data_IF_770654379934
#
_entry.id   IF_770654379934
#
_cell.length_a   1.000
_cell.length_b   1.000
_cell.length_c   1.000
_cell.angle_alpha   90.00
_cell.angle_beta   90.00
_cell.angle_gamma   90.00
#
_symmetry.space_group_name_H-M   'P 1'
#
loop_
_entity.id
_entity.type
_entity.pdbx_description
1 polymer ?
#
# COMPACT_ATOMS: atom_id res chain seq x y z
N UNK A 1 -55.97 -1.42 1.42
CA UNK A 1 -54.61 -1.59 1.91
C UNK A 1 -53.40 -1.39 1.15
N UNK A 2 -52.71 -0.29 1.90
CA UNK A 2 -52.05 0.38 0.91
C UNK A 2 -50.33 -0.69 0.75
N UNK A 3 -50.66 -0.87 -0.73
CA UNK A 3 -49.21 -1.40 -1.12
C UNK A 3 -48.50 0.45 -1.57
N UNK A 4 -47.92 0.56 -0.92
CA UNK A 4 -46.73 1.62 -1.46
C UNK A 4 -45.85 2.33 -0.35
N UNK A 5 -45.81 1.55 0.81
CA UNK A 5 -45.04 2.00 1.33
C UNK A 5 -43.42 1.35 2.06
N UNK A 6 -42.66 0.95 1.34
CA UNK A 6 -41.32 0.18 1.26
C UNK A 6 -40.58 0.43 0.49
N UNK A 7 -40.26 1.97 0.27
CA UNK A 7 -38.85 2.46 -0.25
C UNK A 7 -38.07 3.87 0.29
N UNK A 8 -37.89 3.41 1.60
CA UNK A 8 -37.28 4.84 2.35
C UNK A 8 -36.14 4.58 3.88
N UNK A 9 -35.81 2.88 3.48
CA UNK A 9 -35.08 2.70 4.41
C UNK A 9 -33.66 1.94 4.13
N UNK A 10 -32.98 2.85 2.74
CA UNK A 10 -31.60 2.09 2.69
C UNK A 10 -30.90 3.15 1.87
N UNK A 11 -30.62 4.06 2.90
CA UNK A 11 -30.02 5.09 2.74
C UNK A 11 -29.57 5.74 3.97
N UNK A 12 -28.83 4.70 5.13
CA UNK A 12 -27.73 5.01 5.73
C UNK A 12 -26.66 4.83 5.35
N UNK A 13 -26.27 5.96 4.38
CA UNK A 13 -24.57 5.88 4.06
C UNK A 13 -23.94 5.30 5.11
N UNK A 14 -22.84 4.97 5.24
CA UNK A 14 -21.75 4.62 6.31
C UNK A 14 -21.10 5.83 6.02
N UNK A 15 -21.27 7.36 6.14
CA UNK A 15 -20.87 8.83 5.95
C UNK A 15 -19.33 8.85 6.97
N UNK A 16 -19.31 7.91 7.83
CA UNK A 16 -18.15 8.21 9.18
C UNK A 16 -16.41 6.78 8.56
N UNK A 17 -15.95 7.32 7.90
CA UNK A 17 -15.41 5.66 7.72
C UNK A 17 -13.68 6.33 7.81
N UNK A 18 -13.77 7.63 7.35
CA UNK A 18 -12.32 8.38 7.41
C UNK A 18 -12.01 9.28 8.10
N UNK A 19 -11.75 9.15 9.04
CA UNK A 19 -11.87 9.87 10.63
C UNK A 19 -11.14 9.38 11.76
N UNK A 20 -10.73 8.06 11.01
CA UNK A 20 -9.98 7.16 12.41
C UNK A 20 -8.09 6.83 12.26
N UNK A 21 -7.78 7.17 11.17
CA UNK A 21 -6.08 7.08 11.15
C UNK A 21 -5.43 8.19 11.87
N UNK A 22 -5.91 9.31 12.51
CA UNK A 22 -5.46 10.62 12.95
C UNK A 22 -5.49 9.96 14.95
N UNK A 23 -6.78 9.46 15.00
CA UNK A 23 -6.95 8.78 16.40
C UNK A 23 -5.82 8.07 16.91
N UNK A 24 -5.95 6.66 15.76
CA UNK A 24 -5.42 5.59 15.64
C UNK A 24 -3.66 6.00 16.34
N UNK A 25 -3.54 7.36 14.88
CA UNK A 25 -2.15 7.26 15.13
C UNK A 25 -1.63 8.13 16.37
N UNK A 26 -3.11 8.97 16.98
CA UNK A 26 -2.05 9.29 18.43
C UNK A 26 -2.49 8.54 19.71
N UNK A 27 -3.41 7.48 19.78
CA UNK A 27 -3.46 6.55 20.44
C UNK A 27 -1.59 5.43 20.03
N UNK A 28 -1.17 4.99 18.97
CA UNK A 28 -0.26 4.47 18.63
C UNK A 28 0.81 5.52 19.76
N UNK A 29 0.87 6.74 19.61
CA UNK A 29 1.78 7.64 20.06
C UNK A 29 2.06 7.53 21.40
N UNK A 30 1.08 7.34 22.50
CA UNK A 30 0.54 7.48 23.64
C UNK A 30 1.16 6.04 24.42
N UNK A 31 1.53 4.87 23.71
CA UNK A 31 2.29 3.72 23.92
C UNK A 31 4.08 3.68 24.37
N UNK A 32 4.23 3.54 25.18
CA UNK A 32 5.60 3.39 25.57
C UNK A 32 6.50 2.47 24.61
N UNK A 33 5.79 1.45 24.26
CA UNK A 33 6.14 0.33 23.33
C UNK A 33 5.38 -0.64 22.40
N UNK A 34 4.47 0.13 21.80
CA UNK A 34 3.72 -0.58 20.68
C UNK A 34 3.88 -1.98 20.31
N UNK A 35 3.45 -3.16 20.29
CA UNK A 35 3.31 -4.12 19.55
C UNK A 35 3.07 -4.07 18.47
N UNK A 36 4.32 -4.38 17.18
CA UNK A 36 3.77 -4.41 15.75
C UNK A 36 2.56 -5.39 15.35
N UNK A 37 2.29 -6.50 16.24
CA UNK A 37 1.20 -7.01 15.84
C UNK A 37 0.07 -6.80 15.83
N UNK A 38 -0.32 -5.52 17.00
CA UNK A 38 -1.66 -5.19 17.57
C UNK A 38 -1.86 -3.92 16.34
N UNK A 39 -0.72 -3.59 15.69
CA UNK A 39 -0.96 -2.50 14.80
C UNK A 39 -1.12 -2.43 13.30
N UNK A 40 -0.78 -3.54 12.98
CA UNK A 40 -0.71 -4.17 11.80
C UNK A 40 -2.47 -4.07 10.94
N UNK A 41 -3.48 -4.03 11.73
CA UNK A 41 -4.54 -3.78 11.10
C UNK A 41 -4.42 -2.24 10.92
N UNK A 42 -3.87 -1.48 11.47
CA UNK A 42 -3.76 -0.06 11.28
C UNK A 42 -2.93 0.52 10.25
N UNK A 43 -2.30 -0.51 9.84
CA UNK A 43 -0.71 -0.22 9.11
C UNK A 43 -1.51 -0.39 8.04
N UNK A 44 -1.93 -1.63 7.66
CA UNK A 44 -3.25 -2.07 6.40
C UNK A 44 -3.46 -1.09 5.85
N UNK A 45 -4.79 -0.37 6.88
CA UNK A 45 -5.96 0.73 6.69
C UNK A 45 -4.96 1.98 6.37
N UNK A 46 -4.21 2.65 6.99
CA UNK A 46 -2.74 3.56 6.60
C UNK A 46 -2.76 3.50 5.23
N UNK A 47 -2.11 2.16 5.08
CA UNK A 47 -1.78 1.53 3.39
C UNK A 47 -2.55 2.02 2.26
N UNK A 48 -3.60 1.10 2.36
CA UNK A 48 -4.99 1.58 1.51
C UNK A 48 -5.59 2.55 1.41
N UNK A 49 -4.99 3.36 2.62
CA UNK A 49 -5.50 4.99 2.28
C UNK A 49 -5.43 6.03 1.59
N UNK A 50 -3.49 5.71 1.81
CA UNK A 50 -2.83 6.25 0.95
C UNK A 50 -3.38 6.19 -0.47
N UNK A 51 -3.30 4.49 -0.96
CA UNK A 51 -3.92 5.00 -2.88
C UNK A 51 -5.32 4.59 -2.86
N UNK A 52 -6.34 5.17 -1.84
CA UNK A 52 -7.46 5.42 -2.42
C UNK A 52 -7.89 7.02 -2.76
N UNK A 53 -7.11 7.80 -2.21
CA UNK A 53 -7.34 8.97 -2.64
C UNK A 53 -5.98 9.76 -3.27
N UNK A 54 -6.35 10.87 -4.11
CA UNK A 54 -5.08 11.66 -4.15
C UNK A 54 -4.29 12.36 -3.47
N UNK A 55 -3.04 12.75 -3.69
CA UNK A 55 -2.28 13.06 -2.95
C UNK A 55 -2.94 14.74 -2.25
N UNK A 56 -3.35 14.52 -1.21
CA UNK A 56 -3.55 15.75 0.20
C UNK A 56 -2.92 16.07 1.19
N UNK A 57 -1.51 16.64 1.05
CA UNK A 57 -1.14 17.14 1.96
C UNK A 57 -1.59 18.01 3.40
N UNK A 58 -2.83 18.40 2.77
CA UNK A 58 -3.34 19.05 4.11
C UNK A 58 -4.27 18.56 4.78
N UNK A 59 -4.58 17.20 4.24
CA UNK A 59 -5.78 16.15 5.01
C UNK A 59 -5.02 15.59 6.44
N UNK A 60 -5.93 15.40 7.23
CA UNK A 60 -5.49 14.89 8.70
C UNK A 60 -4.95 13.88 8.19
N UNK A 61 -5.86 13.06 8.22
CA UNK A 61 -5.88 11.20 7.56
C UNK A 61 -5.29 10.93 6.71
N UNK A 62 -4.67 11.93 6.04
CA UNK A 62 -3.46 11.76 4.59
C UNK A 62 -2.22 12.05 5.80
N UNK A 63 -1.98 12.58 6.26
CA UNK A 63 -0.79 13.29 7.42
C UNK A 63 -1.07 11.77 7.92
N UNK A 64 -1.64 11.44 8.74
CA UNK A 64 -1.72 10.45 10.00
C UNK A 64 -1.43 9.14 9.52
N UNK A 65 -2.03 8.64 8.14
CA UNK A 65 -1.51 7.63 7.44
C UNK A 65 -0.16 7.15 7.02
N UNK A 66 0.47 8.27 5.97
CA UNK A 66 1.73 8.57 6.40
C UNK A 66 2.78 8.34 7.55
N UNK A 67 2.41 9.27 8.57
CA UNK A 67 3.48 8.81 9.47
C UNK A 67 3.05 7.32 10.46
N UNK A 68 1.82 6.71 10.23
CA UNK A 68 2.01 5.62 10.72
C UNK A 68 2.66 4.56 10.12
N UNK A 69 2.48 4.72 8.55
CA UNK A 69 3.53 3.54 7.87
C UNK A 69 5.04 4.48 7.81
N UNK A 70 5.32 5.50 8.61
CA UNK A 70 6.57 6.23 8.41
C UNK A 70 7.18 5.31 9.78
N UNK A 71 6.37 5.53 10.92
CA UNK A 71 6.87 4.75 12.46
C UNK A 71 7.11 3.38 12.09
N UNK A 72 6.60 2.83 11.65
CA UNK A 72 6.44 1.50 11.31
C UNK A 72 7.77 0.77 10.05
N UNK A 73 7.99 1.58 9.00
CA UNK A 73 8.96 1.32 8.04
C UNK A 73 10.06 1.38 8.92
N UNK A 74 10.39 1.62 9.95
CA UNK A 74 11.86 2.21 11.02
C UNK A 74 11.85 0.88 11.95
N UNK A 75 11.15 -0.01 11.88
CA UNK A 75 11.19 -0.91 13.24
C UNK A 75 11.24 -2.20 12.24
N UNK A 76 11.34 -3.49 13.37
CA UNK A 76 11.65 -4.62 13.36
C UNK A 76 10.08 -5.18 13.54
N UNK A 77 10.01 -5.62 12.12
CA UNK A 77 8.03 -6.21 11.95
C UNK A 77 8.16 -7.65 11.80
N UNK A 78 9.80 -8.19 11.96
CA UNK A 78 9.36 -9.88 10.91
C UNK A 78 9.08 -10.37 9.76
N UNK A 79 8.63 -9.10 8.73
CA UNK A 79 8.74 -8.85 7.27
C UNK A 79 9.72 -8.27 7.14
N UNK A 80 10.77 -8.50 5.88
CA UNK A 80 11.28 -7.34 5.12
C UNK A 80 10.57 -6.72 4.06
N UNK A 81 11.08 -5.55 3.42
CA UNK A 81 10.53 -4.83 2.77
C UNK A 81 11.25 -5.08 1.22
N UNK A 82 11.20 -5.63 -0.27
CA UNK A 82 11.59 -6.22 -0.79
C UNK A 82 12.39 -5.07 -1.72
N UNK A 83 13.08 -3.98 -1.42
CA UNK A 83 13.02 -2.61 -2.20
C UNK A 83 14.24 -3.41 -2.97
N UNK A 84 14.77 -2.63 -3.87
CA UNK A 84 15.81 -2.59 -4.99
C UNK A 84 15.88 -3.33 -6.61
N UNK A 85 14.93 -3.86 -7.18
CA UNK A 85 14.63 -4.06 -8.43
C UNK A 85 14.48 -3.05 -9.55
N UNK A 86 14.71 -3.40 -10.99
CA UNK A 86 15.03 -2.57 -11.93
C UNK A 86 13.77 -1.23 -11.77
N UNK A 87 12.48 -2.16 -11.54
CA UNK A 87 11.35 -0.88 -11.10
C UNK A 87 11.56 0.16 -10.25
N UNK A 88 12.06 -0.25 -9.37
CA UNK A 88 12.22 0.73 -7.82
C UNK A 88 13.15 1.78 -8.45
N UNK A 89 14.46 1.14 -9.28
CA UNK A 89 15.44 2.17 -9.93
C UNK A 89 14.43 3.18 -11.11
N UNK A 90 13.46 2.56 -11.66
CA UNK A 90 13.12 3.82 -12.45
C UNK A 90 12.24 4.98 -12.04
N UNK A 91 11.79 4.41 -10.70
CA UNK A 91 10.83 5.27 -9.78
C UNK A 91 11.57 6.52 -9.32
N UNK A 92 11.44 7.86 -9.65
CA UNK A 92 11.97 9.02 -8.99
C UNK A 92 11.71 9.52 -7.89
N UNK A 93 12.68 9.51 -6.69
CA UNK A 93 11.74 10.07 -5.36
C UNK A 93 11.92 11.56 -5.39
N UNK A 94 12.22 12.46 -6.17
CA UNK A 94 11.26 13.29 -6.53
C UNK A 94 9.95 13.57 -5.72
N UNK A 95 8.94 12.82 -6.40
CA UNK A 95 7.59 12.82 -6.20
C UNK A 95 7.65 11.98 -5.06
N UNK A 96 8.35 11.16 -4.24
CA UNK A 96 8.40 9.94 -3.17
C UNK A 96 7.69 8.77 -3.76
N UNK A 97 8.06 8.22 -5.46
CA UNK A 97 7.08 6.77 -5.77
C UNK A 97 8.11 5.97 -5.18
N UNK A 98 9.01 6.15 -5.12
CA UNK A 98 10.37 5.05 -4.14
C UNK A 98 9.35 4.56 -2.76
N UNK A 99 9.21 5.66 -2.26
CA UNK A 99 8.03 5.43 -1.27
C UNK A 99 6.73 5.41 -1.00
N UNK A 100 6.08 5.55 -2.15
CA UNK A 100 4.67 5.14 -2.28
C UNK A 100 4.99 3.60 -3.15
N UNK A 101 5.98 3.27 -3.86
CA UNK A 101 6.15 1.79 -4.12
C UNK A 101 6.31 0.81 -2.51
N UNK A 102 7.22 0.98 -1.97
CA UNK A 102 7.77 0.60 -0.42
C UNK A 102 6.05 0.42 0.33
N UNK A 103 5.63 1.27 0.40
CA UNK A 103 4.08 1.28 1.00
C UNK A 103 3.28 0.45 0.67
N UNK A 104 3.30 0.08 -1.16
CA UNK A 104 2.18 -1.04 -1.77
C UNK A 104 2.62 -2.32 -1.26
N UNK A 105 3.75 -2.39 -1.07
CA UNK A 105 4.81 -3.55 -0.61
C UNK A 105 4.15 -4.03 1.10
N UNK A 106 4.16 -2.93 1.81
CA UNK A 106 3.65 -3.50 2.71
C UNK A 106 2.12 -3.81 2.99
N UNK A 107 1.51 -2.84 2.28
CA UNK A 107 -0.19 -3.48 2.50
C UNK A 107 -0.54 -4.16 1.65
N UNK A 108 0.51 -4.96 0.43
CA UNK A 108 0.11 -6.41 -0.09
C UNK A 108 0.88 -7.38 0.61
N UNK A 109 1.46 -7.38 1.59
CA UNK A 109 1.89 -8.21 2.43
C UNK A 109 1.07 -8.51 3.67
N UNK A 110 0.39 -7.43 4.52
CA UNK A 110 -0.26 -7.23 5.28
C UNK A 110 -1.65 -7.62 4.95
N UNK A 111 -2.55 -7.59 3.85
CA UNK A 111 -3.23 -8.10 3.09
C UNK A 111 -3.33 -9.45 3.38
N UNK A 112 -2.15 -10.09 2.50
CA UNK A 112 -1.96 -11.35 2.20
C UNK A 112 -1.92 -12.03 3.99
N UNK A 113 -1.05 -11.27 4.70
CA UNK A 113 -0.78 -12.23 6.37
C UNK A 113 -2.68 -11.88 6.79
N UNK A 114 -3.38 -10.82 7.22
CA UNK A 114 -4.30 -10.50 7.85
C UNK A 114 -5.30 -11.18 6.91
N UNK A 115 -5.43 -10.94 5.81
CA UNK A 115 -6.82 -11.54 5.25
C UNK A 115 -6.64 -12.56 4.03
N UNK A 116 -5.25 -13.14 4.25
CA UNK A 116 -5.20 -14.39 3.02
C UNK A 116 -4.47 -15.46 4.24
N UNK A 117 -4.48 -15.28 5.11
CA UNK A 117 -3.32 -16.00 6.31
C UNK A 117 -2.05 -16.70 5.63
N UNK A 118 -1.26 -15.69 4.91
CA UNK A 118 -0.27 -16.05 3.99
C UNK A 118 0.66 -15.43 4.75
N UNK A 119 1.79 -15.72 4.74
CA UNK A 119 3.22 -15.09 5.39
C UNK A 119 4.24 -14.48 3.79
N UNK A 120 4.06 -13.16 3.73
CA UNK A 120 5.14 -13.12 2.95
C UNK A 120 6.35 -12.64 3.45
N UNK A 121 7.23 -12.94 4.27
CA UNK A 121 8.44 -12.68 5.16
C UNK A 121 9.25 -11.74 4.23
N UNK A 122 9.80 -12.22 3.18
CA UNK A 122 10.81 -11.26 2.28
C UNK A 122 12.14 -11.33 3.07
N UNK A 123 12.60 -12.18 3.95
CA UNK A 123 13.39 -12.23 4.61
C UNK A 123 14.46 -13.39 3.74
N UNK A 124 16.22 -13.06 3.75
CA UNK A 124 17.44 -13.98 3.32
C UNK A 124 17.24 -15.19 3.59
N UNK A 125 17.08 -16.20 2.92
CA UNK A 125 17.68 -17.65 3.09
C UNK A 125 19.07 -17.98 2.95
N UNK A 126 19.77 -18.36 3.84
CA UNK A 126 21.37 -18.67 3.23
C UNK A 126 20.88 -19.67 2.81
N UNK A 127 22.04 -19.33 1.65
CA UNK A 127 22.26 -20.12 -0.06
C UNK A 127 21.26 -20.45 -0.86
N UNK A 128 20.47 -19.59 -0.89
CA UNK A 128 19.41 -18.59 -1.89
C UNK A 128 20.11 -17.40 -2.70
N UNK A 129 19.72 -16.75 -3.48
CA UNK A 129 19.78 -15.80 -3.99
C UNK A 129 18.41 -14.56 -3.49
N UNK A 130 18.91 -13.69 -2.82
CA UNK A 130 17.66 -13.01 -1.83
C UNK A 130 16.53 -12.85 -3.36
N UNK A 131 16.83 -12.08 -4.30
CA UNK A 131 15.73 -11.78 -5.41
C UNK A 131 15.30 -12.49 -6.03
N UNK A 132 15.66 -13.96 -6.54
CA UNK A 132 15.18 -14.92 -6.77
C UNK A 132 14.00 -15.65 -6.34
N UNK A 133 14.05 -15.34 -4.85
CA UNK A 133 13.17 -16.17 -3.78
C UNK A 133 11.97 -15.76 -3.92
N UNK A 134 10.82 -16.48 -4.31
CA UNK A 134 9.08 -16.12 -4.79
C UNK A 134 8.65 -15.67 -3.84
N UNK A 135 8.76 -15.46 -2.39
CA UNK A 135 7.76 -14.32 -1.61
C UNK A 135 8.70 -12.64 -2.14
N UNK A 136 10.09 -12.71 -2.16
CA UNK A 136 10.34 -11.21 -2.72
C UNK A 136 9.75 -11.18 -3.90
N UNK A 137 9.83 -11.81 -5.07
CA UNK A 137 9.77 -11.44 -6.29
C UNK A 137 7.93 -11.47 -6.75
N UNK A 138 7.02 -12.39 -6.11
CA UNK A 138 5.47 -11.90 -5.44
C UNK A 138 5.20 -10.51 -5.27
N UNK A 139 5.71 -10.28 -4.08
CA UNK A 139 5.52 -8.55 -2.94
C UNK A 139 6.21 -7.90 -4.11
N UNK A 140 7.10 -7.57 -4.57
CA UNK A 140 7.62 -6.68 -5.77
C UNK A 140 6.81 -6.82 -6.78
N UNK A 141 6.56 -7.36 -7.43
CA UNK A 141 5.43 -7.28 -8.61
C UNK A 141 4.04 -7.56 -7.97
N UNK A 142 3.64 -8.05 -7.05
CA UNK A 142 1.92 -7.13 -6.71
C UNK A 142 2.01 -5.90 -6.28
N UNK A 143 2.97 -5.46 -5.57
CA UNK A 143 3.52 -3.98 -5.25
C UNK A 143 3.22 -3.04 -5.97
N UNK A 144 4.13 -3.22 -7.03
CA UNK A 144 4.16 -2.48 -7.96
C UNK A 144 2.74 -2.36 -8.65
N UNK A 145 1.88 -3.33 -9.20
CA UNK A 145 0.20 -3.25 -9.91
C UNK A 145 -0.23 -2.13 -8.88
N UNK A 146 -0.12 -2.31 -8.05
CA UNK A 146 -0.96 -1.54 -6.55
C UNK A 146 -0.27 0.03 -7.18
N UNK A 147 1.12 0.24 -7.04
CA UNK A 147 1.02 1.75 -7.19
C UNK A 147 1.00 1.74 -8.85
N UNK A 148 1.20 1.12 -10.02
CA UNK A 148 0.72 1.43 -11.13
C UNK A 148 -0.65 1.62 -11.18
N UNK A 149 -1.89 0.73 -10.82
CA UNK A 149 -3.03 1.50 -11.01
C UNK A 149 -3.45 2.95 -10.10
N UNK A 150 -2.77 2.93 -9.05
CA UNK A 150 -2.85 4.66 -8.55
C UNK A 150 -2.46 5.59 -9.75
N UNK A 151 -1.35 5.18 -10.07
CA UNK A 151 -0.43 6.72 -11.18
C UNK A 151 -1.65 6.65 -12.30
N UNK A 152 -2.29 5.13 -13.02
CA UNK A 152 -3.24 5.41 -13.96
C UNK A 152 -4.25 5.78 -13.76
N UNK A 153 -4.63 6.08 -12.45
CA UNK A 153 -5.90 7.09 -11.93
C UNK A 153 -5.62 8.01 -12.43
N UNK A 154 -6.07 9.23 -13.71
CA UNK A 154 -6.20 10.62 -13.72
C UNK A 154 -6.24 11.43 -12.90
N UNK A 155 -7.25 11.17 -12.13
CA UNK A 155 -7.82 12.34 -10.92
C UNK A 155 -6.47 12.09 -9.42
N UNK A 156 -5.36 11.24 -9.99
CA UNK A 156 -4.73 11.31 -8.95
C UNK A 156 -3.52 12.13 -9.07
N UNK A 157 -3.41 12.33 -10.73
CA UNK A 157 -2.92 13.58 -11.30
C UNK A 157 -1.01 13.22 -11.13
N UNK A 158 -0.48 12.05 -10.75
CA UNK A 158 0.95 11.70 -10.54
C UNK A 158 1.59 11.70 -11.90
N UNK A 159 2.34 12.57 -12.23
CA UNK A 159 3.50 12.92 -13.09
C UNK A 159 4.47 11.73 -13.23
N UNK A 160 4.56 10.87 -13.85
CA UNK A 160 6.14 10.03 -14.16
C UNK A 160 7.10 9.94 -15.22
N UNK A 161 8.23 9.86 -15.12
CA UNK A 161 9.57 9.84 -16.12
C UNK A 161 8.74 8.89 -17.31
N UNK A 162 9.58 9.09 -18.39
CA UNK A 162 9.85 8.13 -19.16
C UNK A 162 10.12 6.13 -19.18
N UNK A 163 10.85 6.59 -18.42
CA UNK A 163 10.66 4.45 -17.98
C UNK A 163 10.04 4.42 -17.18
N UNK A 164 9.58 4.95 -16.42
CA UNK A 164 8.08 4.44 -15.23
C UNK A 164 6.75 4.52 -16.19
N UNK A 165 6.94 4.97 -17.35
CA UNK A 165 5.67 4.91 -18.66
C UNK A 165 5.88 3.90 -18.74
N UNK A 166 6.81 2.98 -19.18
CA UNK A 166 6.87 1.96 -20.07
C UNK A 166 5.68 0.82 -19.12
N UNK A 167 6.38 0.59 -18.00
CA UNK A 167 5.65 0.30 -16.43
C UNK A 167 4.44 0.41 -16.47
N UNK A 168 3.48 1.80 -16.81
CA UNK A 168 2.51 1.87 -16.31
C UNK A 168 1.69 1.28 -18.13
N UNK A 169 2.37 1.53 -19.24
CA UNK A 169 2.15 0.93 -20.73
C UNK A 169 1.64 -1.10 -20.46
N UNK A 170 2.44 -1.14 -19.58
CA UNK A 170 2.74 -2.43 -19.10
C UNK A 170 1.71 -3.57 -18.55
N UNK A 171 1.58 -2.59 -17.28
CA UNK A 171 0.53 -3.24 -16.63
C UNK A 171 -1.31 -2.71 -16.88
N UNK A 172 -1.18 -1.61 -18.09
CA UNK A 172 -2.69 -1.37 -18.56
C UNK A 172 -3.05 -2.59 -19.75
N UNK A 173 -1.85 -3.17 -19.92
CA UNK A 173 -2.03 -4.01 -21.61
C UNK A 173 -1.87 -5.91 -20.95
N UNK A 174 -1.66 -5.62 -19.31
CA UNK A 174 -1.66 -6.96 -18.34
C UNK A 174 -0.19 -7.61 -19.04
N UNK A 175 0.94 -7.37 -19.48
CA UNK A 175 2.25 -7.77 -19.55
C UNK A 175 3.01 -7.17 -18.46
N UNK A 176 2.37 -6.57 -17.45
CA UNK A 176 3.88 -6.28 -16.53
C UNK A 176 4.89 -7.28 -16.26
N UNK A 177 4.19 -8.09 -15.65
CA UNK A 177 4.81 -9.38 -15.30
C UNK A 177 6.23 -10.12 -16.54
N UNK A 178 5.93 -9.79 -17.86
CA UNK A 178 6.80 -9.99 -18.91
C UNK A 178 7.96 -9.01 -18.58
N UNK A 179 7.23 -7.70 -18.51
CA UNK A 179 8.08 -6.65 -18.34
C UNK A 179 9.18 -6.95 -16.75
N UNK A 180 8.69 -7.13 -15.97
CA UNK A 180 9.47 -7.08 -14.42
C UNK A 180 10.16 -8.47 -14.24
N UNK A 181 10.39 -9.71 -15.48
CA UNK A 181 11.15 -10.89 -15.38
C UNK A 181 12.00 -10.69 -16.40
N UNK A 182 12.00 -9.83 -17.31
CA UNK A 182 13.21 -9.98 -17.89
C UNK A 182 14.47 -8.94 -17.45
#
# INVERSE_FOLDING_TARGET
MNKNIYLLLLLVLPLSVFGQLSDSYDEMLSESDPAYEEYEPIILKASEYVFTQPINSRSKEYIAAHRIIEYWKNKDTGMGIPLGNEFYDTLTNEKGLQYYYMISMMQYQLDQKINNNRVLSCIPVPGEIYKDQDDVSEVQLEGAKILLEYISDKLNKVSVNAATKEYVKAYKKGKLKDLFLN
#
